data_IF_190460015484
#
_entry.id   IF_190460015484
#
_cell.length_a   1.000
_cell.length_b   1.000
_cell.length_c   1.000
_cell.angle_alpha   90.00
_cell.angle_beta   90.00
_cell.angle_gamma   90.00
#
_symmetry.space_group_name_H-M   'P 1'
#
loop_
_entity.id
_entity.type
_entity.pdbx_description
1 polymer ?
#
# COMPACT_ATOMS: atom_id res chain seq x y z
N UNK A 1 17.29 -12.20 -9.15
CA UNK A 1 16.57 -11.38 -8.56
C UNK A 1 16.00 -10.66 -9.31
N UNK A 2 14.69 -10.32 -9.50
CA UNK A 2 13.89 -9.44 -10.31
C UNK A 2 13.52 -7.96 -10.27
N UNK A 3 13.97 -7.54 -8.96
CA UNK A 3 14.12 -6.70 -7.85
C UNK A 3 16.12 -6.06 -7.77
N UNK A 4 15.85 -4.60 -7.65
CA UNK A 4 16.84 -4.42 -7.70
C UNK A 4 17.06 -3.93 -6.07
N UNK A 5 17.77 -4.75 -5.46
CA UNK A 5 18.02 -5.08 -3.94
C UNK A 5 19.61 -3.84 -3.65
N UNK A 6 18.80 -3.34 -2.31
CA UNK A 6 19.82 -2.49 -1.87
C UNK A 6 21.41 -2.70 -1.73
N UNK A 7 22.36 -2.53 -2.20
CA UNK A 7 23.77 -2.88 -2.24
C UNK A 7 24.32 -3.52 -1.09
N UNK A 8 23.74 -2.84 0.33
CA UNK A 8 23.74 -3.21 1.48
C UNK A 8 23.50 -4.38 2.25
N UNK A 9 22.38 -5.06 1.15
CA UNK A 9 22.04 -6.23 1.88
C UNK A 9 22.87 -7.26 0.70
N UNK A 10 23.16 -7.41 -0.38
CA UNK A 10 24.24 -7.95 -0.74
C UNK A 10 25.26 -8.06 -0.72
N UNK A 11 25.89 -7.46 0.16
CA UNK A 11 27.39 -7.51 1.16
C UNK A 11 27.31 -8.17 2.35
N UNK A 12 25.80 -8.70 3.25
CA UNK A 12 26.07 -9.25 4.31
C UNK A 12 24.34 -9.60 4.08
N UNK A 13 24.62 -10.73 4.09
CA UNK A 13 23.02 -11.65 3.91
C UNK A 13 22.93 -11.74 5.19
N UNK A 14 21.44 -11.16 5.60
CA UNK A 14 21.05 -11.10 6.71
C UNK A 14 19.96 -12.55 6.99
N UNK A 15 20.44 -13.25 8.22
CA UNK A 15 19.90 -14.34 8.58
C UNK A 15 18.04 -13.47 9.31
N UNK A 16 16.82 -14.03 8.63
CA UNK A 16 15.76 -13.91 9.08
C UNK A 16 15.49 -13.56 10.60
N UNK A 17 15.48 -12.53 11.25
CA UNK A 17 15.70 -12.98 13.08
C UNK A 17 13.67 -12.51 13.36
N UNK A 18 13.53 -13.21 13.89
CA UNK A 18 12.19 -13.66 14.03
C UNK A 18 11.31 -12.62 15.41
N UNK A 19 12.40 -11.79 16.07
CA UNK A 19 12.07 -10.52 16.96
C UNK A 19 12.41 -9.52 16.21
N UNK A 20 13.22 -8.89 15.26
CA UNK A 20 13.22 -8.17 14.49
C UNK A 20 11.78 -8.22 13.48
N UNK A 21 11.20 -9.24 13.19
CA UNK A 21 10.56 -9.31 12.21
C UNK A 21 9.35 -8.96 13.07
N UNK A 22 8.75 -9.40 14.19
CA UNK A 22 7.92 -9.30 15.37
C UNK A 22 7.82 -7.53 15.83
N UNK A 23 9.25 -6.97 16.18
CA UNK A 23 8.94 -5.71 16.00
C UNK A 23 8.44 -4.87 14.80
N UNK A 24 8.59 -5.03 13.79
CA UNK A 24 8.29 -4.68 12.87
C UNK A 24 6.91 -5.02 12.16
N UNK A 25 6.37 -6.27 12.42
CA UNK A 25 4.73 -6.25 12.24
C UNK A 25 4.08 -5.81 13.72
N UNK A 26 4.77 -5.51 14.92
CA UNK A 26 3.66 -4.87 15.68
C UNK A 26 4.10 -3.50 15.65
N UNK A 27 5.06 -2.75 14.90
CA UNK A 27 5.27 -1.38 14.67
C UNK A 27 4.33 -0.66 13.13
N UNK A 28 4.43 -1.44 12.26
CA UNK A 28 3.89 -0.97 10.70
C UNK A 28 2.48 -1.83 10.79
N UNK A 29 2.34 -2.98 11.19
CA UNK A 29 0.95 -3.27 11.42
C UNK A 29 -0.43 -2.36 12.00
N UNK A 30 -0.26 -1.83 13.12
CA UNK A 30 -1.04 -1.28 13.74
C UNK A 30 -1.17 0.41 12.81
N UNK A 31 0.09 1.07 12.04
CA UNK A 31 -0.47 1.92 11.45
C UNK A 31 -1.26 1.68 10.38
N UNK A 32 -0.90 0.46 9.42
CA UNK A 32 -1.68 0.18 8.40
C UNK A 32 -3.14 0.41 8.33
N UNK A 33 -3.15 -0.47 9.94
CA UNK A 33 -4.84 -0.63 10.39
C UNK A 33 -5.64 0.54 10.35
N UNK A 34 -4.66 1.57 10.96
CA UNK A 34 -5.52 3.12 11.05
C UNK A 34 -6.03 3.53 10.44
N UNK A 35 -4.74 3.48 8.99
CA UNK A 35 -5.43 4.14 7.68
C UNK A 35 -6.35 3.54 6.94
N UNK A 36 -6.52 2.00 6.99
CA UNK A 36 -7.59 1.15 6.92
C UNK A 36 -9.07 1.24 7.90
N UNK A 37 -8.89 1.72 8.93
CA UNK A 37 -9.68 2.36 9.61
C UNK A 37 -10.60 4.12 9.03
N UNK A 38 -9.49 5.11 8.79
CA UNK A 38 -9.88 5.85 8.18
C UNK A 38 -10.99 6.30 7.14
N UNK A 39 -10.31 4.94 6.27
CA UNK A 39 -10.66 4.70 5.18
C UNK A 39 -12.40 4.25 5.00
N UNK A 40 -12.47 3.66 6.17
CA UNK A 40 -14.08 3.05 6.10
C UNK A 40 -14.73 4.40 6.83
N UNK A 41 -14.39 4.83 7.13
CA UNK A 41 -14.80 6.28 7.92
C UNK A 41 -15.18 7.46 6.92
N UNK A 42 -14.15 7.11 6.59
CA UNK A 42 -13.97 8.65 5.40
C UNK A 42 -15.28 7.73 3.93
N UNK A 43 -15.49 6.59 3.81
CA UNK A 43 -16.49 6.26 3.09
C UNK A 43 -17.92 6.21 3.63
N UNK A 44 -17.78 5.92 4.57
CA UNK A 44 -19.45 5.84 5.13
C UNK A 44 -19.85 7.50 6.07
N UNK A 45 -19.08 8.40 6.35
CA UNK A 45 -19.45 9.52 7.16
C UNK A 45 -19.31 10.70 6.26
N UNK A 46 -18.33 10.08 5.24
CA UNK A 46 -17.71 11.71 4.36
C UNK A 46 -18.64 11.88 2.87
N UNK A 47 -18.19 10.54 2.64
CA UNK A 47 -18.95 10.29 1.18
C UNK A 47 -20.15 9.42 1.41
N UNK A 48 -20.96 9.40 2.38
CA UNK A 48 -22.17 8.34 2.67
C UNK A 48 -22.13 7.30 1.47
N UNK A 49 -21.28 6.75 1.09
CA UNK A 49 -21.81 5.46 0.38
C UNK A 49 -22.42 4.36 1.38
N UNK A 50 -23.43 4.25 1.22
CA UNK A 50 -24.09 3.38 2.17
C UNK A 50 -24.66 2.21 1.32
N UNK A 51 -24.46 2.54 -0.02
CA UNK A 51 -24.73 1.20 -0.78
C UNK A 51 -23.76 0.49 -0.67
N UNK A 52 -24.22 -1.30 -0.35
CA UNK A 52 -23.07 -1.50 -0.23
C UNK A 52 -21.76 -1.93 -1.13
N UNK A 53 -22.77 -2.60 -2.60
CA UNK A 53 -21.57 -2.48 -3.75
C UNK A 53 -20.72 -1.44 -3.83
N UNK A 54 -21.04 0.08 -3.63
CA UNK A 54 -20.33 1.04 -4.27
C UNK A 54 -19.46 0.59 -2.32
N UNK A 55 -19.46 0.82 -1.16
CA UNK A 55 -18.58 0.52 -0.45
C UNK A 55 -17.54 -0.15 -0.22
N UNK A 56 -17.76 -1.47 -0.84
CA UNK A 56 -17.21 -3.04 -1.25
C UNK A 56 -15.82 -2.44 -2.34
N UNK A 57 -16.76 -1.77 -3.47
CA UNK A 57 -15.34 -1.76 -4.89
C UNK A 57 -15.01 -0.53 -4.46
N UNK A 58 -15.12 -0.11 -3.63
CA UNK A 58 -14.23 1.67 -3.06
C UNK A 58 -12.89 1.25 -2.44
N UNK A 59 -13.36 0.18 -1.40
CA UNK A 59 -12.49 -0.77 -0.35
C UNK A 59 -11.77 -1.64 -1.22
N UNK A 60 -12.26 -2.75 -1.94
CA UNK A 60 -11.57 -3.06 -2.91
C UNK A 60 -10.67 -2.48 -3.37
N UNK A 61 -10.93 -1.48 -4.50
CA UNK A 61 -9.80 -0.95 -5.40
C UNK A 61 -8.83 0.23 -4.25
N UNK A 62 -9.20 0.50 -3.10
CA UNK A 62 -8.05 1.33 -2.32
C UNK A 62 -7.37 0.10 -1.81
N UNK A 63 -7.95 -0.77 -1.45
CA UNK A 63 -6.61 -1.87 -0.62
C UNK A 63 -5.84 -2.29 -1.67
N UNK A 64 -5.96 -2.65 -3.52
CA UNK A 64 -5.29 -3.23 -3.60
C UNK A 64 -3.99 -1.72 -4.00
N UNK A 65 -4.43 -0.86 -4.30
CA UNK A 65 -3.36 0.48 -4.08
C UNK A 65 -2.93 0.66 -3.50
N UNK A 66 -3.26 0.87 -2.16
CA UNK A 66 -2.70 1.04 -0.72
C UNK A 66 -1.45 -0.25 -0.86
N UNK A 67 -1.85 -1.51 -0.91
CA UNK A 67 -1.38 -2.71 -0.87
C UNK A 67 0.15 -2.82 -1.52
N UNK A 68 0.11 -2.46 -3.23
CA UNK A 68 1.12 -1.80 -3.92
C UNK A 68 2.00 -1.02 -3.62
N UNK A 69 1.79 0.38 -3.25
CA UNK A 69 2.60 1.34 -2.38
C UNK A 69 3.40 0.84 -1.50
N UNK A 70 2.03 -0.05 -0.37
CA UNK A 70 3.05 -0.51 0.71
C UNK A 70 4.30 -1.23 0.35
N UNK A 71 4.07 -2.29 -0.27
CA UNK A 71 5.46 -3.17 -1.15
C UNK A 71 6.53 -2.30 -1.65
N UNK A 72 6.59 -1.04 -1.97
CA UNK A 72 7.24 -0.46 -1.83
C UNK A 72 7.97 0.00 -0.99
N UNK A 73 7.33 0.71 0.26
CA UNK A 73 7.79 1.14 1.08
C UNK A 73 8.39 -0.16 1.71
N UNK A 74 8.06 -1.26 2.16
CA UNK A 74 8.71 -2.04 2.98
C UNK A 74 9.71 -2.72 1.92
N UNK A 75 9.96 -2.93 0.81
CA UNK A 75 10.86 -3.36 0.16
C UNK A 75 12.41 -2.84 0.17
N UNK A 76 12.35 -1.76 0.60
CA UNK A 76 14.04 -0.81 1.37
C UNK A 76 13.58 -0.24 2.40
N UNK A 77 15.25 -0.02 2.67
CA UNK A 77 15.46 0.86 4.48
C UNK A 77 15.43 2.47 3.86
N UNK A 78 15.77 2.69 2.61
CA UNK A 78 15.87 4.27 2.18
C UNK A 78 14.33 4.31 2.05
N UNK A 79 14.91 5.62 1.10
CA UNK A 79 13.19 6.31 0.71
C UNK A 79 12.88 5.73 -0.57
N UNK A 80 11.73 5.45 -0.56
CA UNK A 80 10.99 4.87 -1.74
C UNK A 80 10.98 5.82 -2.68
N UNK A 81 11.00 5.39 -4.14
CA UNK A 81 10.96 6.24 -5.50
C UNK A 81 12.00 7.42 -5.19
N UNK A 82 12.71 7.63 -4.30
CA UNK A 82 14.02 8.43 -4.23
C UNK A 82 15.08 8.33 -3.95
N UNK A 83 15.64 6.99 -3.09
CA UNK A 83 16.80 7.26 -2.79
C UNK A 83 16.79 5.45 -3.30
N UNK A 84 15.93 4.72 -3.58
CA UNK A 84 15.81 3.12 -3.74
C UNK A 84 14.89 2.85 -4.79
N UNK A 85 15.67 2.67 -5.94
CA UNK A 85 14.77 2.66 -7.26
C UNK A 85 14.06 1.13 -7.39
N UNK A 86 12.89 0.28 -7.64
CA UNK A 86 12.58 -0.82 -7.77
C UNK A 86 13.31 -1.14 -9.23
N UNK A 87 12.94 -2.30 -9.78
CA UNK A 87 13.38 -2.60 -11.12
C UNK A 87 12.13 -2.24 -12.03
N UNK A 88 12.39 -2.04 -13.34
CA UNK A 88 11.92 -1.79 -14.30
C UNK A 88 10.37 -2.51 -13.85
N UNK A 89 10.28 -3.62 -14.25
CA UNK A 89 9.69 -4.86 -13.98
C UNK A 89 8.41 -4.55 -12.72
N UNK A 90 9.22 -4.56 -11.66
CA UNK A 90 8.11 -4.23 -10.04
C UNK A 90 7.46 -3.23 -10.65
N UNK A 91 8.09 -1.90 -11.46
CA UNK A 91 7.14 -0.77 -11.71
C UNK A 91 6.37 -0.96 -12.29
N UNK A 92 6.20 -1.57 -13.24
CA UNK A 92 5.61 -1.53 -14.63
C UNK A 92 4.13 -2.70 -13.90
N UNK A 93 4.73 -3.96 -13.38
CA UNK A 93 3.62 -4.67 -12.85
C UNK A 93 3.09 -3.80 -11.46
N UNK A 94 3.32 -3.36 -10.55
CA UNK A 94 2.40 -2.19 -9.87
C UNK A 94 1.37 -1.29 -10.70
N UNK A 95 1.70 -0.61 -11.46
CA UNK A 95 0.91 0.56 -12.26
C UNK A 95 0.43 -0.03 -12.87
N UNK A 96 0.31 -1.53 -13.68
CA UNK A 96 -0.23 -1.99 -14.20
C UNK A 96 -1.69 -2.51 -13.70
N UNK A 97 -1.34 -3.39 -12.34
CA UNK A 97 -2.20 -3.61 -11.19
C UNK A 97 -2.95 -2.77 -10.96
N UNK A 98 -2.31 -1.55 -10.55
CA UNK A 98 -3.03 -0.41 -9.86
C UNK A 98 -4.61 -0.14 -11.07
N UNK A 99 -3.93 -0.07 -12.34
CA UNK A 99 -5.15 0.12 -13.28
C UNK A 99 -5.85 -0.49 -13.27
N UNK A 100 -5.56 -1.59 -13.63
CA UNK A 100 -6.48 -3.42 -13.80
C UNK A 100 -7.20 -2.79 -12.70
N UNK A 101 -7.25 -2.58 -11.59
CA UNK A 101 -7.79 -2.44 -10.26
C UNK A 101 -9.27 -1.71 -10.24
N UNK A 102 -8.83 -0.22 -10.76
CA UNK A 102 -9.57 0.99 -10.84
C UNK A 102 -10.40 0.56 -11.91
N UNK A 103 -9.93 -0.22 -13.47
CA UNK A 103 -10.88 -0.57 -14.21
C UNK A 103 -11.88 -1.72 -14.36
N UNK A 104 -11.57 -2.93 -13.61
CA UNK A 104 -12.27 -4.08 -12.93
C UNK A 104 -13.94 -3.81 -12.98
N UNK A 105 -14.24 -2.52 -11.83
CA UNK A 105 -15.47 -2.33 -11.26
C UNK A 105 -16.33 -1.64 -12.95
N UNK A 106 -15.48 -1.38 -13.55
CA UNK A 106 -16.31 -0.69 -15.01
C UNK A 106 -16.48 -2.14 -16.18
N UNK A 107 -15.73 -3.35 -15.74
CA UNK A 107 -16.36 -4.29 -16.79
C UNK A 107 -17.28 -5.36 -16.29
N UNK A 108 -17.69 -6.54 -17.41
CA UNK A 108 -18.64 -7.41 -16.47
C UNK A 108 -18.61 -8.47 -15.97
N UNK A 109 -16.71 -8.39 -15.72
CA UNK A 109 -16.25 -9.03 -14.74
C UNK A 109 -16.29 -8.51 -13.43
N UNK A 110 -16.03 -7.31 -13.03
CA UNK A 110 -16.37 -6.61 -12.06
C UNK A 110 -17.68 -6.48 -11.43
N UNK A 111 -19.17 -6.60 -12.30
CA UNK A 111 -20.36 -7.21 -11.84
C UNK A 111 -20.53 -8.21 -11.82
N UNK A 112 -19.81 -9.15 -11.65
CA UNK A 112 -19.91 -10.97 -12.05
C UNK A 112 -19.21 -11.02 -10.26
N UNK A 113 -18.47 -10.05 -10.14
CA UNK A 113 -18.10 -10.46 -8.52
C UNK A 113 -18.72 -9.66 -7.20
N UNK A 114 -19.66 -9.07 -8.13
CA UNK A 114 -20.65 -7.95 -7.12
C UNK A 114 -20.12 -6.30 -6.96
N UNK A 115 -19.31 -6.26 -7.67
CA UNK A 115 -18.38 -4.90 -7.87
C UNK A 115 -19.55 -3.46 -9.23
N UNK A 116 -19.15 -2.80 -8.48
CA UNK A 116 -19.98 -1.79 -9.58
C UNK A 116 -19.35 -0.44 -9.96
N UNK A 117 -19.84 0.32 -11.26
CA UNK A 117 -18.85 1.22 -11.33
C UNK A 117 -18.92 2.94 -10.39
N UNK A 118 -18.03 2.93 -10.05
CA UNK A 118 -17.33 4.22 -9.04
C UNK A 118 -17.43 5.35 -9.68
N UNK A 119 -18.24 6.45 -9.07
CA UNK A 119 -18.34 7.78 -9.52
C UNK A 119 -16.96 8.98 -8.89
N UNK A 120 -16.64 9.17 -10.00
CA UNK A 120 -15.13 9.78 -10.00
C UNK A 120 -14.57 10.81 -8.47
N UNK A 121 -15.70 11.09 -7.55
CA UNK A 121 -15.45 11.52 -6.46
C UNK A 121 -14.41 10.35 -5.29
N UNK A 122 -14.57 8.76 -5.48
CA UNK A 122 -14.31 8.04 -5.18
C UNK A 122 -13.24 7.81 -5.30
N UNK A 123 -12.42 7.99 -6.47
CA UNK A 123 -11.15 8.36 -6.77
C UNK A 123 -9.87 8.88 -5.98
N UNK A 124 -10.84 9.93 -5.36
CA UNK A 124 -9.69 11.14 -4.51
C UNK A 124 -9.48 10.49 -3.25
N UNK A 125 -10.37 9.55 -2.58
CA UNK A 125 -9.93 8.43 -2.00
C UNK A 125 -8.88 7.27 -2.24
N UNK A 126 -8.96 6.41 -3.34
CA UNK A 126 -8.50 5.68 -3.74
C UNK A 126 -7.00 5.90 -4.04
N UNK A 127 -6.68 7.36 -4.82
CA UNK A 127 -5.41 7.62 -4.82
C UNK A 127 -4.32 8.83 -3.58
N UNK A 128 -5.90 9.22 -2.77
CA UNK A 128 -4.95 10.30 -2.36
C UNK A 128 -5.03 9.88 -0.71
N UNK A 129 -5.61 8.93 -0.29
CA UNK A 129 -4.83 8.13 0.97
C UNK A 129 -4.18 7.12 0.84
N UNK A 130 -3.54 6.63 -0.49
CA UNK A 130 -2.09 5.63 -0.44
C UNK A 130 -0.91 6.94 -0.23
N UNK A 131 -1.09 7.64 -1.12
CA UNK A 131 -0.18 8.80 -1.17
C UNK A 131 -0.17 9.62 0.44
N UNK A 132 -0.74 10.03 1.37
CA UNK A 132 -0.46 10.36 2.40
C UNK A 132 -0.02 8.71 3.39
N UNK A 133 -0.71 7.65 3.00
CA UNK A 133 -0.12 6.61 3.47
C UNK A 133 1.73 6.62 3.37
N UNK A 134 2.02 6.76 2.35
CA UNK A 134 3.29 6.49 1.76
C UNK A 134 4.33 7.60 2.61
N UNK A 135 3.90 8.92 2.90
CA UNK A 135 4.36 10.07 3.33
C UNK A 135 4.69 9.71 4.83
N UNK A 136 3.33 9.32 5.38
CA UNK A 136 3.19 8.76 6.86
C UNK A 136 4.22 7.84 7.22
N UNK A 137 4.25 6.77 6.46
CA UNK A 137 4.65 5.44 6.70
C UNK A 137 6.37 5.36 6.28
N UNK A 138 6.57 6.34 5.33
CA UNK A 138 7.96 6.85 5.28
C UNK A 138 8.75 7.61 6.67
N UNK A 139 7.78 8.40 7.39
CA UNK A 139 8.37 9.14 8.46
C UNK A 139 8.27 7.95 9.66
N UNK A 140 7.49 6.97 9.79
CA UNK A 140 7.61 6.06 10.72
C UNK A 140 8.42 4.88 10.55
N UNK A 141 8.90 4.74 9.51
CA UNK A 141 10.11 3.97 9.04
C UNK A 141 11.73 4.84 9.60
N UNK A 142 11.54 5.97 9.49
CA UNK A 142 12.99 6.51 9.94
C UNK A 142 12.53 6.38 11.14
N UNK A 143 11.14 6.63 12.39
CA UNK A 143 11.68 6.65 13.86
C UNK A 143 11.47 5.54 14.24
N UNK A 144 11.15 3.97 13.34
CA UNK A 144 11.39 2.82 13.34
C UNK A 144 13.49 2.50 13.27
N UNK A 145 13.70 3.06 12.44
CA UNK A 145 15.14 2.55 12.03
C UNK A 145 16.03 3.61 13.11
N UNK A 146 15.57 4.38 13.86
CA UNK A 146 16.08 5.40 14.48
C UNK A 146 15.82 4.28 16.13
N UNK A 147 14.60 3.66 16.34
CA UNK A 147 14.93 3.15 17.43
C UNK A 147 15.92 1.68 17.59
N UNK A 148 15.42 1.16 16.75
CA UNK A 148 15.58 0.04 16.50
C UNK A 148 16.58 -0.17 15.71
N UNK A 149 17.50 0.71 15.13
CA UNK A 149 19.08 0.52 14.48
C UNK A 149 19.10 -0.28 12.91
N UNK A 150 18.09 -0.82 12.80
CA UNK A 150 17.99 -1.48 11.21
C UNK A 150 16.56 -1.56 10.82
N UNK A 151 16.36 -1.50 9.63
CA UNK A 151 15.15 -1.91 8.48
C UNK A 151 15.07 -3.44 8.49
N UNK A 152 14.14 -4.14 8.24
CA UNK A 152 14.11 -6.11 8.02
C UNK A 152 14.85 -5.93 7.53
#
# INVERSE_FOLDING_TARGET
>A
PVDNVDAEYLQKPKKLDIKSLKHFMLFMGPLSSCFDLIVFALIWFVFKAHEVAVFQTTWFTYSIVSNLVGMHIIRTAKIPFKQSHASKAVYISSIALSIIAMIVPFTFIGKAIGLTALAPKYFSIILGVPILYCIVAGWAKKIYIKKYGEWI
#
